data_IF_858259488912
#
_entry.id   IF_858259488912
#
_cell.length_a   1.000
_cell.length_b   1.000
_cell.length_c   1.000
_cell.angle_alpha   90.00
_cell.angle_beta   90.00
_cell.angle_gamma   90.00
#
_symmetry.space_group_name_H-M   'P 1'
#
loop_
_entity.id
_entity.type
_entity.pdbx_description
1 polymer ?
#
# COMPACT_ATOMS: atom_id res chain seq x y z
N UNK A 1 -6.97 -11.44 4.84
CA UNK A 1 -7.71 -10.39 5.20
C UNK A 1 -7.72 -9.35 3.93
N UNK A 2 -9.30 -8.76 3.85
CA UNK A 2 -10.14 -8.51 2.82
C UNK A 2 -11.07 -7.34 2.95
N UNK A 3 -10.32 -6.25 2.35
CA UNK A 3 -11.17 -4.91 2.44
C UNK A 3 -11.84 -4.25 1.33
N UNK A 4 -13.10 -4.69 1.32
CA UNK A 4 -14.39 -4.23 0.59
C UNK A 4 -14.96 -3.14 0.81
N UNK A 5 -15.40 -2.39 -0.37
CA UNK A 5 -16.54 -1.24 -0.66
C UNK A 5 -16.11 -0.25 0.37
N UNK A 6 -14.79 0.20 0.17
CA UNK A 6 -14.45 1.35 0.71
C UNK A 6 -14.44 2.34 0.11
N UNK A 7 -14.93 3.36 0.94
CA UNK A 7 -14.98 4.90 0.55
C UNK A 7 -14.32 5.92 0.88
N UNK A 8 -13.26 6.53 0.46
CA UNK A 8 -12.36 7.37 1.07
C UNK A 8 -12.89 8.70 0.69
N UNK A 9 -13.01 9.60 2.21
CA UNK A 9 -12.90 10.56 2.17
C UNK A 9 -11.57 11.83 2.25
N UNK A 10 -10.88 12.35 1.43
CA UNK A 10 -10.30 13.32 1.87
C UNK A 10 -9.16 12.48 2.21
N UNK A 11 -9.18 11.15 2.18
CA UNK A 11 -7.68 10.23 2.67
C UNK A 11 -6.38 10.71 2.69
N UNK A 12 -5.25 10.85 3.94
CA UNK A 12 -4.01 11.21 3.60
C UNK A 12 -3.20 10.23 2.75
N UNK A 13 -3.67 8.82 3.51
CA UNK A 13 -2.36 7.76 2.55
C UNK A 13 -3.77 6.49 3.00
N UNK A 14 -3.95 6.29 1.32
CA UNK A 14 -5.76 5.39 0.94
C UNK A 14 -5.42 4.32 1.09
N UNK A 15 -4.49 3.79 0.49
CA UNK A 15 -3.82 2.01 0.64
C UNK A 15 -2.64 2.01 1.27
N UNK A 16 -2.30 1.84 2.52
CA UNK A 16 -1.12 1.30 2.80
C UNK A 16 -0.92 0.19 3.78
N UNK A 17 -0.03 -0.47 3.46
CA UNK A 17 0.23 -1.73 3.96
C UNK A 17 2.10 -1.81 4.57
N UNK A 18 2.53 -1.55 5.33
CA UNK A 18 3.63 -1.26 6.01
C UNK A 18 4.17 -2.85 6.80
N UNK A 19 5.51 -2.96 6.95
CA UNK A 19 6.30 -3.75 7.88
C UNK A 19 6.93 -3.04 8.77
N UNK A 20 7.22 -1.58 8.22
CA UNK A 20 8.26 -0.43 9.07
C UNK A 20 7.74 0.39 10.01
N UNK A 21 6.16 -0.16 10.63
CA UNK A 21 6.40 0.84 11.33
C UNK A 21 6.66 1.61 12.78
N UNK A 22 7.79 0.82 13.13
CA UNK A 22 8.34 1.08 13.73
C UNK A 22 9.96 1.96 13.66
N UNK A 23 9.85 1.71 12.70
CA UNK A 23 10.99 2.74 11.75
C UNK A 23 10.47 4.10 12.05
N UNK A 24 9.73 4.64 11.26
CA UNK A 24 8.58 5.73 11.69
C UNK A 24 8.80 6.61 13.09
N UNK A 25 8.66 5.44 13.84
CA UNK A 25 8.87 6.05 15.61
C UNK A 25 10.09 5.99 15.98
N UNK A 26 11.21 5.37 15.70
CA UNK A 26 12.69 5.24 16.46
C UNK A 26 13.44 5.18 15.38
N UNK A 27 13.57 5.41 13.90
CA UNK A 27 14.91 5.32 13.53
C UNK A 27 15.54 4.33 13.19
N UNK A 28 15.24 3.02 13.95
CA UNK A 28 16.03 2.05 14.24
C UNK A 28 15.07 0.83 13.01
N UNK A 29 15.60 0.63 12.41
CA UNK A 29 15.61 -0.15 10.79
C UNK A 29 15.91 -1.32 10.57
N UNK A 30 15.17 -2.26 11.25
CA UNK A 30 15.77 -4.03 11.00
C UNK A 30 14.40 -4.08 9.79
N UNK A 31 14.94 -3.64 8.49
CA UNK A 31 14.17 -3.88 7.37
C UNK A 31 14.20 -5.40 7.24
N UNK A 32 15.37 -6.38 7.44
CA UNK A 32 15.90 -7.43 6.79
C UNK A 32 14.73 -8.40 7.24
N UNK A 33 13.99 -8.71 8.51
CA UNK A 33 13.62 -9.40 9.31
C UNK A 33 12.11 -8.55 9.82
N UNK A 34 10.55 -9.02 9.12
CA UNK A 34 9.43 -8.71 10.13
C UNK A 34 8.26 -9.69 9.48
N UNK A 35 7.37 -9.33 9.69
CA UNK A 35 5.93 -9.84 9.66
C UNK A 35 5.65 -10.44 8.48
N UNK A 36 5.29 -11.71 8.37
CA UNK A 36 4.75 -12.52 7.11
C UNK A 36 3.26 -11.84 6.85
N UNK A 37 2.82 -10.93 5.63
CA UNK A 37 1.70 -10.69 5.27
C UNK A 37 1.31 -11.10 4.02
N UNK A 38 0.34 -12.02 4.23
CA UNK A 38 -0.57 -13.07 3.02
C UNK A 38 -1.88 -12.78 2.79
N UNK A 39 -2.27 -13.38 1.74
CA UNK A 39 -3.58 -12.82 1.44
C UNK A 39 -4.36 -11.91 1.23
N UNK A 40 -3.78 -11.13 0.78
CA UNK A 40 -4.86 -9.87 1.22
C UNK A 40 -5.72 -9.26 -0.08
N UNK A 41 -6.73 -9.52 0.36
CA UNK A 41 -8.08 -8.57 -0.77
C UNK A 41 -8.14 -7.26 -0.86
N UNK A 42 -7.64 -6.24 -1.54
CA UNK A 42 -8.20 -5.00 -1.36
C UNK A 42 -9.22 -4.97 -2.81
N UNK A 43 -10.46 -4.36 -2.41
CA UNK A 43 -11.36 -4.49 -3.65
C UNK A 43 -12.55 -3.86 -3.53
N UNK A 44 -12.84 -2.94 -4.87
CA UNK A 44 -13.79 -1.60 -4.79
C UNK A 44 -13.87 -0.23 -3.75
N UNK A 45 -11.98 -0.07 -3.53
CA UNK A 45 -12.18 1.11 -3.13
C UNK A 45 -12.27 2.62 -4.01
N UNK A 46 -13.11 3.35 -3.45
CA UNK A 46 -13.44 4.56 -4.49
C UNK A 46 -12.87 5.71 -3.57
N UNK A 47 -13.21 6.99 -3.99
CA UNK A 47 -12.96 7.86 -2.96
C UNK A 47 -12.01 9.04 -3.92
N UNK A 48 -11.53 9.94 -2.55
CA UNK A 48 -10.39 11.11 -2.91
C UNK A 48 -9.40 11.24 -1.93
N UNK A 49 -8.20 11.57 -2.42
CA UNK A 49 -6.89 11.39 -1.67
C UNK A 49 -7.15 13.54 -0.90
N UNK A 50 -6.21 13.43 -0.40
CA UNK A 50 -6.48 14.83 0.63
C UNK A 50 -5.42 15.41 -0.22
N UNK A 51 -4.93 16.94 0.31
CA UNK A 51 -3.95 17.84 -0.86
C UNK A 51 -2.59 17.06 -0.56
N UNK A 52 -2.59 16.14 0.78
CA UNK A 52 -0.66 15.95 0.87
C UNK A 52 -0.39 15.28 -0.44
N UNK A 53 0.99 14.76 -0.67
CA UNK A 53 1.18 13.91 -1.45
C UNK A 53 1.76 12.62 -1.91
N UNK A 54 0.99 12.39 -0.53
CA UNK A 54 1.41 10.65 -0.74
C UNK A 54 0.89 9.62 -2.00
N UNK A 55 1.55 8.26 -2.12
CA UNK A 55 0.66 7.52 -2.66
C UNK A 55 -0.59 7.21 -2.81
N UNK A 56 -1.37 6.75 -3.71
CA UNK A 56 -2.09 5.98 -3.40
C UNK A 56 -2.20 4.91 -3.00
N UNK A 57 -1.28 4.05 -3.79
CA UNK A 57 -0.93 2.64 -3.07
C UNK A 57 0.81 2.49 -2.71
N UNK A 58 0.79 2.45 -0.85
CA UNK A 58 1.91 2.43 -0.69
C UNK A 58 1.66 0.99 -0.09
N UNK A 59 2.67 -0.34 -0.48
CA UNK A 59 3.02 -1.53 0.11
C UNK A 59 4.00 -1.58 0.20
N UNK A 60 4.79 -1.48 1.43
CA UNK A 60 6.16 -1.45 1.75
C UNK A 60 6.58 -2.47 2.61
N UNK A 61 7.18 -3.31 2.36
CA UNK A 61 7.60 -4.75 2.99
C UNK A 61 8.59 -4.82 3.53
N UNK A 62 9.08 -5.72 4.12
CA UNK A 62 10.29 -5.99 4.81
C UNK A 62 11.14 -6.76 3.37
N UNK A 63 12.65 -7.31 3.33
CA UNK A 63 13.43 -8.05 2.66
C UNK A 63 12.94 -9.36 2.84
N UNK A 64 12.59 -9.99 3.85
CA UNK A 64 12.90 -11.15 4.06
C UNK A 64 11.14 -11.84 5.12
N UNK A 65 10.71 -10.51 5.14
CA UNK A 65 9.24 -10.62 5.52
C UNK A 65 8.42 -10.72 4.69
N UNK A 66 7.76 -12.13 4.38
CA UNK A 66 6.78 -12.46 3.21
C UNK A 66 5.53 -11.88 3.12
N UNK A 67 5.85 -10.59 1.95
CA UNK A 67 4.41 -10.54 1.45
C UNK A 67 4.33 -10.88 0.35
N UNK A 68 2.56 -11.68 0.42
CA UNK A 68 2.27 -12.36 -1.13
C UNK A 68 0.99 -12.59 -1.00
N UNK A 69 0.45 -12.78 -2.14
CA UNK A 69 -0.54 -13.52 -2.71
C UNK A 69 -2.05 -11.94 -2.47
N UNK A 70 -1.76 -10.74 -2.59
CA UNK A 70 -1.79 -9.96 -2.72
C UNK A 70 -3.06 -9.86 -3.61
N UNK A 71 -4.43 -9.30 -3.85
CA UNK A 71 -5.08 -9.21 -4.74
C UNK A 71 -5.90 -7.43 -4.34
N UNK A 72 -5.43 -6.75 -5.42
CA UNK A 72 -6.06 -5.29 -5.55
C UNK A 72 -6.55 -4.89 -7.11
N UNK A 73 -8.12 -4.22 -6.87
CA UNK A 73 -9.01 -4.43 -7.89
C UNK A 73 -9.75 -3.79 -8.03
N UNK A 74 -10.37 -3.10 -8.89
CA UNK A 74 -11.34 -2.14 -9.07
C UNK A 74 -10.70 -0.97 -7.89
N UNK A 75 -10.03 -0.66 -8.03
CA UNK A 75 -9.37 1.07 -7.04
C UNK A 75 -9.93 2.47 -8.02
N UNK A 76 -10.86 3.29 -7.54
CA UNK A 76 -11.35 4.42 -7.82
C UNK A 76 -11.25 5.72 -7.15
N UNK A 77 -9.96 5.68 -6.93
CA UNK A 77 -9.47 6.87 -5.83
C UNK A 77 -9.53 8.38 -7.34
N UNK A 78 -9.55 9.20 -6.60
CA UNK A 78 -9.32 10.41 -7.47
C UNK A 78 -7.96 11.22 -6.69
N UNK A 79 -7.01 11.00 -7.26
CA UNK A 79 -5.78 11.70 -6.88
C UNK A 79 -5.33 12.96 -6.91
N UNK A 80 -4.82 13.67 -5.81
CA UNK A 80 -4.34 15.12 -5.91
C UNK A 80 -2.91 15.04 -7.05
N UNK A 81 -3.12 16.41 -7.65
CA UNK A 81 -1.84 16.41 -8.98
C UNK A 81 -0.86 16.21 -8.27
N UNK A 82 -0.13 16.40 -7.07
CA UNK A 82 1.09 16.40 -6.28
C UNK A 82 1.35 14.77 -5.51
N UNK A 83 0.14 13.73 -6.29
CA UNK A 83 0.60 12.83 -5.73
C UNK A 83 1.22 12.32 -6.36
N UNK A 84 2.70 11.24 -5.25
CA UNK A 84 3.49 10.80 -5.77
C UNK A 84 3.25 9.42 -6.14
N UNK A 85 4.30 9.06 -7.22
CA UNK A 85 4.63 7.02 -7.41
C UNK A 85 3.99 6.06 -6.80
N UNK A 86 2.93 5.10 -7.22
CA UNK A 86 3.06 4.36 -5.96
C UNK A 86 4.10 3.43 -5.67
N UNK A 87 4.22 2.99 -4.02
CA UNK A 87 5.24 2.19 -3.67
C UNK A 87 4.59 0.80 -3.75
N UNK A 88 5.60 -0.13 -4.18
CA UNK A 88 5.19 -2.02 -4.15
C UNK A 88 6.40 -2.64 -3.77
N UNK A 89 7.42 -2.24 -2.34
CA UNK A 89 8.28 -2.96 -2.43
C UNK A 89 8.50 -4.37 -1.51
N UNK A 90 9.49 -5.42 -2.35
CA UNK A 90 9.21 -6.48 -1.68
C UNK A 90 7.88 -7.15 -1.60
N UNK A 91 7.28 -6.88 -2.78
CA UNK A 91 5.77 -7.46 -2.70
C UNK A 91 6.01 -8.43 -3.31
N UNK A 92 5.60 -10.00 -3.42
CA UNK A 92 5.48 -11.19 -4.21
C UNK A 92 4.61 -10.98 -5.06
N UNK A 93 5.00 -11.09 -6.96
CA UNK A 93 3.76 -10.99 -7.41
C UNK A 93 3.41 -9.53 -7.77
N UNK A 94 3.92 -8.40 -7.26
CA UNK A 94 3.88 -6.89 -7.38
C UNK A 94 3.28 -7.08 -8.69
N UNK A 95 4.31 -7.27 -9.69
CA UNK A 95 4.50 -7.22 -11.15
C UNK A 95 2.61 -7.79 -11.88
N UNK A 96 1.34 -8.09 -10.72
CA UNK A 96 0.36 -8.89 -11.07
C UNK A 96 -0.49 -7.62 -11.11
N UNK A 97 0.23 -6.61 -10.43
CA UNK A 97 -1.07 -5.39 -9.81
C UNK A 97 -0.44 -4.38 -11.09
N UNK A 98 -1.98 -3.62 -11.64
CA UNK A 98 -1.77 -2.39 -12.03
C UNK A 98 -0.96 -1.54 -11.52
N UNK A 99 -1.28 -1.26 -10.31
CA UNK A 99 -0.52 0.03 -10.03
C UNK A 99 0.86 -0.16 -8.90
N UNK A 100 1.18 -1.36 -8.89
CA UNK A 100 2.40 -1.61 -8.86
C UNK A 100 3.72 -1.85 -10.04
N UNK A 101 3.35 -1.42 -11.50
CA UNK A 101 4.20 -1.41 -12.67
C UNK A 101 4.28 0.16 -12.95
N UNK A 102 4.93 0.62 -12.43
CA UNK A 102 5.12 2.38 -13.10
C UNK A 102 7.05 2.66 -13.05
#
# INVERSE_FOLDING_TARGET
>A
VRFQNVKLIAAENPIAITTHYWCEQNHNCNIDNSLSIKNVVIDNVSGSTSNKDMPVINIDCSKRGLCSGFSVTRINIQKNPKTKKNICNYLVGSDKIPYCRQ
#
